data_IF_987083985145
#
_entry.id   IF_987083985145
#
_cell.length_a   1.000
_cell.length_b   1.000
_cell.length_c   1.000
_cell.angle_alpha   90.00
_cell.angle_beta   90.00
_cell.angle_gamma   90.00
#
_symmetry.space_group_name_H-M   'P 1'
#
loop_
_entity.id
_entity.type
_entity.pdbx_description
1 polymer ?
#
# COMPACT_ATOMS: atom_id res chain seq x y z
N UNK A 1 12.80 7.44 -13.88
CA UNK A 1 12.74 6.04 -12.86
C UNK A 1 14.00 5.01 -13.04
N UNK A 2 14.72 4.70 -12.26
CA UNK A 2 15.33 3.44 -12.28
C UNK A 2 15.69 2.67 -11.16
N UNK A 3 16.19 1.61 -11.84
CA UNK A 3 16.07 0.07 -10.97
C UNK A 3 16.75 -0.30 -9.73
N UNK A 4 16.31 -0.13 -8.99
CA UNK A 4 17.22 0.01 -7.19
C UNK A 4 17.81 -1.54 -7.09
N UNK A 5 16.37 -2.79 -7.21
CA UNK A 5 17.17 -4.01 -7.32
C UNK A 5 15.84 -4.58 -7.58
N UNK A 6 15.93 -6.31 -7.13
CA UNK A 6 14.60 -7.17 -7.12
C UNK A 6 14.57 -7.96 -5.99
N UNK A 7 13.54 -8.11 -5.68
CA UNK A 7 12.90 -8.58 -4.36
C UNK A 7 12.50 -10.09 -4.80
N UNK A 8 12.58 -11.13 -4.05
CA UNK A 8 11.47 -12.45 -4.08
C UNK A 8 10.20 -12.42 -4.41
N UNK A 9 9.80 -13.50 -5.29
CA UNK A 9 8.38 -13.52 -5.34
C UNK A 9 7.22 -13.56 -3.96
N UNK A 10 8.27 -14.08 -2.95
CA UNK A 10 7.09 -14.19 -1.64
C UNK A 10 7.02 -13.07 -1.08
N UNK A 11 7.60 -12.35 -0.67
CA UNK A 11 7.85 -10.69 -0.46
C UNK A 11 7.31 -10.07 -1.55
N UNK A 12 7.38 -9.91 -2.83
CA UNK A 12 6.72 -9.25 -3.50
C UNK A 12 5.04 -9.51 -3.56
N UNK A 13 4.56 -11.09 -3.23
CA UNK A 13 3.15 -11.58 -2.95
C UNK A 13 2.82 -11.49 -1.73
N UNK A 14 3.52 -10.52 -0.38
CA UNK A 14 3.10 -9.90 0.88
C UNK A 14 2.73 -8.25 0.40
N UNK A 15 3.60 -8.11 -0.06
CA UNK A 15 3.50 -6.28 -0.43
C UNK A 15 2.05 -6.28 -1.38
N UNK A 16 1.80 -7.01 -2.32
CA UNK A 16 0.79 -6.99 -3.31
C UNK A 16 -0.71 -7.28 -2.97
N UNK A 17 -0.25 -7.94 -1.91
CA UNK A 17 -2.00 -8.69 -0.80
C UNK A 17 -2.15 -7.20 0.29
N UNK A 18 -1.34 -6.62 0.80
CA UNK A 18 -1.43 -5.19 1.35
C UNK A 18 -2.21 -4.03 0.44
N UNK A 19 -1.37 -4.16 -0.95
CA UNK A 19 -1.91 -3.15 -1.78
C UNK A 19 -3.05 -3.24 -2.46
N UNK A 20 -3.31 -4.55 -2.67
CA UNK A 20 -4.58 -5.01 -3.13
C UNK A 20 -6.05 -4.59 -1.77
N UNK A 21 -5.96 -4.86 -0.42
CA UNK A 21 -6.60 -5.06 0.73
C UNK A 21 -6.68 -2.89 0.84
N UNK A 22 -5.79 -2.36 0.61
CA UNK A 22 -5.99 -1.11 0.48
C UNK A 22 -6.84 -0.23 -0.58
N UNK A 23 -6.40 -0.81 -1.93
CA UNK A 23 -7.26 -0.61 -3.01
C UNK A 23 -8.54 -0.89 -2.86
N UNK A 24 -9.05 -1.36 -2.19
CA UNK A 24 -10.12 -2.70 -1.69
C UNK A 24 -11.26 -1.87 -0.80
N UNK A 25 -10.24 -1.01 -0.01
CA UNK A 25 -11.15 -0.36 1.17
C UNK A 25 -11.20 0.96 0.56
N UNK A 26 -10.51 1.46 -0.63
CA UNK A 26 -10.50 2.70 -1.36
C UNK A 26 -11.81 2.08 -2.19
N UNK A 27 -12.36 1.14 -2.77
CA UNK A 27 -13.22 1.28 -3.51
C UNK A 27 -14.32 0.69 -2.62
N UNK A 28 -14.19 0.20 -1.39
CA UNK A 28 -15.33 0.06 -0.51
C UNK A 28 -15.78 2.16 0.03
N UNK A 29 -15.27 2.49 0.28
CA UNK A 29 -15.20 3.93 0.76
C UNK A 29 -16.18 4.67 -0.51
N UNK A 30 -15.83 4.56 -2.31
CA UNK A 30 -16.60 4.80 -3.05
C UNK A 30 -18.03 4.75 -2.62
N UNK A 31 -18.40 2.87 -2.72
CA UNK A 31 -19.26 2.58 -2.89
C UNK A 31 -20.23 3.28 -1.54
N UNK A 32 -19.66 3.25 -0.49
CA UNK A 32 -20.33 3.38 0.89
C UNK A 32 -20.70 5.15 0.23
N UNK A 33 -20.13 5.97 0.19
CA UNK A 33 -20.41 7.62 0.02
C UNK A 33 -21.81 7.57 -1.55
N UNK A 34 -21.09 6.35 -2.11
CA UNK A 34 -22.91 6.55 -3.76
C UNK A 34 -24.10 5.96 -2.70
N UNK A 35 -23.95 4.33 -2.25
CA UNK A 35 -25.03 3.80 -2.05
C UNK A 35 -25.47 3.68 -0.22
N UNK A 36 -24.85 4.49 0.39
CA UNK A 36 -25.54 4.64 1.82
C UNK A 36 -26.31 5.90 2.19
N UNK A 37 -27.66 5.52 2.29
CA UNK A 37 -28.53 7.63 2.72
C UNK A 37 -28.60 7.89 3.69
N UNK A 38 -28.31 6.87 4.73
CA UNK A 38 -28.03 7.04 6.29
C UNK A 38 -26.75 7.89 6.49
N UNK A 39 -27.10 9.27 6.75
CA UNK A 39 -25.90 9.99 7.04
C UNK A 39 -25.25 9.56 7.77
N UNK A 40 -25.82 9.43 9.36
CA UNK A 40 -25.31 8.72 10.38
C UNK A 40 -24.53 7.62 10.09
N UNK A 41 -24.87 6.70 9.69
CA UNK A 41 -24.72 5.38 9.34
C UNK A 41 -23.07 5.70 8.13
N UNK A 42 -23.19 5.97 7.14
CA UNK A 42 -22.56 6.49 5.99
C UNK A 42 -21.22 7.22 6.85
N UNK A 43 -21.43 7.91 7.71
CA UNK A 43 -20.14 8.60 8.77
C UNK A 43 -19.19 7.62 9.46
N UNK A 44 -20.11 6.78 10.10
CA UNK A 44 -19.77 5.57 10.53
C UNK A 44 -18.61 4.58 10.10
N UNK A 45 -19.47 4.23 9.00
CA UNK A 45 -18.42 3.41 8.00
C UNK A 45 -17.56 3.74 7.25
N UNK A 46 -17.54 4.81 7.10
CA UNK A 46 -16.48 5.55 6.20
C UNK A 46 -15.43 5.88 7.22
N UNK A 47 -15.81 6.11 8.40
CA UNK A 47 -14.29 6.36 9.57
C UNK A 47 -14.00 4.94 9.73
N UNK A 48 -14.56 3.91 10.35
CA UNK A 48 -13.79 2.58 9.77
C UNK A 48 -12.96 2.13 8.83
N UNK A 49 -13.66 2.36 7.57
CA UNK A 49 -12.61 2.23 6.88
C UNK A 49 -11.13 2.84 6.49
N UNK A 50 -11.74 4.36 6.86
CA UNK A 50 -10.26 5.10 7.49
C UNK A 50 -9.25 4.60 8.15
N UNK A 51 -9.87 4.09 9.22
CA UNK A 51 -9.13 3.79 10.43
C UNK A 51 -8.78 2.20 9.54
N UNK A 52 -9.15 1.40 9.30
CA UNK A 52 -8.70 0.13 8.24
C UNK A 52 -7.44 0.41 7.54
N UNK A 53 -7.84 1.74 6.34
CA UNK A 53 -7.26 2.05 5.36
C UNK A 53 -5.59 2.31 6.08
N UNK A 54 -5.41 3.56 7.36
CA UNK A 54 -4.38 3.78 7.73
C UNK A 54 -3.58 2.26 8.48
N UNK A 55 -4.23 1.67 9.28
CA UNK A 55 -3.70 0.68 9.49
C UNK A 55 -2.94 -0.47 8.26
N UNK A 56 -3.50 -0.73 7.28
CA UNK A 56 -2.80 -1.36 6.07
C UNK A 56 -1.31 -0.39 5.49
N UNK A 57 -1.69 0.94 5.71
CA UNK A 57 -0.90 2.00 5.26
C UNK A 57 0.08 1.42 6.66
N UNK A 58 0.39 1.49 7.25
CA UNK A 58 1.61 1.29 8.78
C UNK A 58 2.18 0.01 8.34
N UNK A 59 0.78 -1.30 7.58
CA UNK A 59 1.73 -2.42 7.31
C UNK A 59 2.58 -2.17 6.37
N UNK A 60 2.05 -1.26 5.21
CA UNK A 60 3.12 -1.46 4.08
C UNK A 60 3.68 -0.59 4.17
N UNK A 61 4.31 0.07 5.08
CA UNK A 61 5.40 0.98 4.75
C UNK A 61 6.24 -0.30 6.09
N UNK A 62 5.83 -0.82 7.09
CA UNK A 62 6.55 -1.66 7.76
C UNK A 62 7.31 -2.81 6.55
N UNK A 63 6.80 -3.62 5.97
CA UNK A 63 7.12 -4.21 4.77
C UNK A 63 7.96 -3.45 4.20
N UNK A 64 7.83 -2.59 3.37
CA UNK A 64 8.87 -1.85 2.54
C UNK A 64 10.19 -1.54 3.90
N UNK A 65 9.88 -1.12 5.08
CA UNK A 65 11.13 -1.05 5.83
C UNK A 65 12.12 -2.37 6.19
N UNK A 66 11.38 -3.18 6.15
CA UNK A 66 11.81 -4.52 6.28
C UNK A 66 12.60 -5.05 4.97
N UNK A 67 12.08 -4.66 3.85
CA UNK A 67 12.87 -5.28 2.73
C UNK A 67 14.17 -3.99 2.51
N UNK A 68 13.69 -3.01 2.81
CA UNK A 68 14.97 -1.95 2.64
C UNK A 68 16.18 -2.37 3.60
N UNK A 69 16.33 -2.72 5.15
CA UNK A 69 17.02 -3.59 5.54
C UNK A 69 17.64 -4.37 5.28
N UNK A 70 16.49 -5.75 4.57
CA UNK A 70 17.01 -6.83 4.46
C UNK A 70 18.03 -6.77 3.12
N UNK A 71 18.06 -5.53 1.74
CA UNK A 71 18.82 -5.86 1.08
C UNK A 71 19.59 -4.79 0.88
N UNK A 72 19.95 -3.89 1.68
CA UNK A 72 20.65 -2.93 2.52
C UNK A 72 20.55 -2.04 1.47
N UNK A 73 20.05 -1.38 0.91
CA UNK A 73 18.93 -0.22 0.00
C UNK A 73 19.30 0.97 1.16
N UNK A 74 20.45 2.08 0.09
CA UNK A 74 20.23 3.07 0.71
C UNK A 74 19.22 4.17 -0.74
N UNK A 75 18.49 4.84 0.36
CA UNK A 75 17.44 5.38 0.02
C UNK A 75 17.24 7.19 0.83
N UNK A 76 17.28 7.92 0.07
CA UNK A 76 16.86 9.20 0.54
C UNK A 76 15.85 9.54 0.54
N UNK A 77 15.28 10.68 1.87
CA UNK A 77 13.89 10.63 2.26
C UNK A 77 12.83 11.08 0.92
N UNK A 78 13.86 11.89 0.32
CA UNK A 78 12.68 12.50 -0.87
C UNK A 78 12.47 11.49 -1.97
N UNK A 79 12.67 10.17 -1.71
CA UNK A 79 12.84 9.50 -3.26
C UNK A 79 11.62 8.24 -3.04
N UNK A 80 10.62 7.85 -3.85
CA UNK A 80 9.82 7.21 -3.31
C UNK A 80 10.22 5.36 -4.58
N UNK A 81 9.95 4.72 -3.58
CA UNK A 81 10.33 2.97 -3.73
C UNK A 81 8.66 2.76 -4.50
N UNK A 82 9.12 2.08 -5.65
CA UNK A 82 8.06 1.31 -6.64
C UNK A 82 8.20 0.20 -6.60
N UNK A 83 7.28 -0.86 -6.52
CA UNK A 83 7.15 -2.08 -6.63
C UNK A 83 6.60 -2.15 -7.86
N UNK A 84 7.42 -3.08 -9.22
CA UNK A 84 7.03 -3.47 -10.55
C UNK A 84 5.71 -5.05 -10.11
N UNK A 85 4.95 -5.13 -9.92
CA UNK A 85 4.28 -6.80 -9.39
C UNK A 85 4.09 -7.59 -10.59
N UNK A 86 4.27 -7.26 -12.22
CA UNK A 86 4.78 -7.96 -12.97
C UNK A 86 6.00 -9.00 -12.92
N UNK A 87 7.38 -8.12 -12.71
CA UNK A 87 8.39 -8.73 -12.58
C UNK A 87 9.62 -8.61 -11.75
N UNK A 88 8.90 -8.50 -10.67
CA UNK A 88 9.58 -7.93 -8.94
C UNK A 88 10.73 -7.19 -8.70
N UNK A 89 10.60 -6.36 -10.16
CA UNK A 89 11.65 -5.26 -9.91
C UNK A 89 11.54 -4.35 -8.76
N UNK A 90 12.15 -3.56 -7.90
CA UNK A 90 12.02 -2.23 -7.37
C UNK A 90 12.47 -1.13 -7.90
N UNK A 91 11.87 0.02 -8.67
CA UNK A 91 11.79 1.40 -9.18
C UNK A 91 12.08 2.37 -8.07
N UNK A 92 13.36 3.12 -8.52
CA UNK A 92 13.23 4.25 -7.38
C UNK A 92 12.76 5.77 -8.44
N UNK A 93 12.06 6.30 -8.14
CA UNK A 93 11.67 7.79 -8.52
C UNK A 93 12.00 8.76 -7.97
N UNK A 94 12.81 8.99 -8.65
CA UNK A 94 13.31 11.05 -8.00
C UNK A 94 12.40 11.83 -8.07
#
# INVERSE_FOLDING_TARGET
MKVMGYIDTYEKNKILVIYEKMLALKELSYSVEDYVDNKEEKNSLIKSIKLDFSNEEINYEKNWNELIKKYNWKIDSSENLILNFNDNTVLIKE
#
